data_IF_828604393056
#
_entry.id   IF_828604393056
#
_cell.length_a   1.000
_cell.length_b   1.000
_cell.length_c   1.000
_cell.angle_alpha   90.00
_cell.angle_beta   90.00
_cell.angle_gamma   90.00
#
_symmetry.space_group_name_H-M   'P 1'
#
loop_
_entity.id
_entity.type
_entity.pdbx_description
1 polymer ?
#
# COMPACT_ATOMS: atom_id res chain seq x y z
N UNK A 1 3.13 -18.93 18.68
CA UNK A 1 4.43 -17.71 18.75
C UNK A 1 3.90 -16.90 17.93
N UNK A 2 3.52 -15.38 18.08
CA UNK A 2 3.28 -14.41 17.23
C UNK A 2 4.28 -13.96 16.57
N UNK A 3 4.13 -13.60 15.58
CA UNK A 3 5.03 -12.22 14.71
C UNK A 3 5.39 -10.95 15.21
N UNK A 4 5.99 -9.73 15.78
CA UNK A 4 5.87 -8.58 15.89
C UNK A 4 5.38 -7.98 14.87
N UNK A 5 4.09 -6.92 15.72
CA UNK A 5 3.48 -6.51 14.36
C UNK A 5 3.99 -4.32 14.35
N UNK A 6 4.93 -3.95 13.52
CA UNK A 6 5.18 -3.27 13.05
C UNK A 6 4.35 -2.21 12.36
N UNK A 7 3.78 -1.07 13.19
CA UNK A 7 2.49 -0.40 12.69
C UNK A 7 3.25 1.16 12.87
N UNK A 8 2.32 1.90 11.72
CA UNK A 8 2.78 3.26 11.54
C UNK A 8 2.10 3.92 12.40
N UNK A 9 2.21 4.91 13.38
CA UNK A 9 1.67 5.87 14.20
C UNK A 9 -0.01 5.91 14.10
N UNK A 10 -1.16 5.75 14.92
CA UNK A 10 -2.13 6.42 14.79
C UNK A 10 -2.92 7.24 13.96
N UNK A 11 -1.81 8.94 13.75
CA UNK A 11 -2.28 9.72 13.14
C UNK A 11 -2.39 9.06 11.82
N UNK A 12 -1.63 8.37 11.04
CA UNK A 12 -1.42 7.32 9.77
C UNK A 12 -3.34 7.57 9.21
N UNK A 13 -3.60 7.87 8.16
CA UNK A 13 -4.71 7.28 7.30
C UNK A 13 -4.63 5.91 6.93
N UNK A 14 -3.70 5.15 7.13
CA UNK A 14 -3.17 3.80 7.17
C UNK A 14 -4.01 3.16 8.16
N UNK A 15 -3.33 3.66 9.22
CA UNK A 15 -3.39 2.91 10.94
C UNK A 15 -5.23 3.12 11.23
N UNK A 16 -5.09 4.30 10.77
CA UNK A 16 -6.88 4.75 10.91
C UNK A 16 -7.50 4.07 10.18
N UNK A 17 -8.04 3.65 9.26
CA UNK A 17 -8.47 2.47 8.23
C UNK A 17 -8.62 1.20 8.55
N UNK A 18 -7.40 0.55 8.92
CA UNK A 18 -7.18 -0.34 9.64
C UNK A 18 -7.78 -0.57 10.67
N UNK A 19 -7.78 -0.19 12.23
CA UNK A 19 -8.67 0.16 13.27
C UNK A 19 -10.06 0.21 13.00
N UNK A 20 -10.67 0.79 11.85
CA UNK A 20 -11.97 1.14 11.64
C UNK A 20 -12.84 -0.14 11.03
N UNK A 21 -11.82 -1.36 9.86
CA UNK A 21 -12.56 -2.03 9.11
C UNK A 21 -11.76 -3.28 10.28
N UNK A 22 -11.29 -3.48 11.31
CA UNK A 22 -11.40 -4.26 12.70
C UNK A 22 -12.47 -4.18 13.98
N UNK A 23 -12.61 -2.91 13.92
CA UNK A 23 -13.66 -2.66 14.91
C UNK A 23 -15.26 -3.75 15.19
N UNK A 24 -15.17 -4.07 14.07
CA UNK A 24 -16.29 -5.33 14.50
C UNK A 24 -15.99 -6.72 14.36
N UNK A 25 -14.62 -6.85 14.14
CA UNK A 25 -13.74 -8.02 14.33
C UNK A 25 -13.26 -9.00 15.33
N UNK A 26 -13.31 -9.92 15.80
CA UNK A 26 -12.71 -10.17 16.58
C UNK A 26 -11.24 -10.17 17.05
N UNK A 27 -10.57 -9.88 16.07
CA UNK A 27 -9.13 -9.35 15.79
C UNK A 27 -8.11 -8.21 16.35
N UNK A 28 -7.78 -8.27 17.39
CA UNK A 28 -6.62 -7.41 18.18
C UNK A 28 -5.34 -7.31 17.16
N UNK A 29 -5.15 -5.94 16.94
CA UNK A 29 -3.79 -5.67 16.63
C UNK A 29 -2.95 -5.28 17.59
N UNK A 30 -1.81 -6.01 17.99
CA UNK A 30 -0.63 -5.52 19.11
C UNK A 30 0.72 -4.70 18.36
N UNK A 31 0.45 -3.75 18.11
CA UNK A 31 1.21 -2.87 17.92
C UNK A 31 2.34 -2.45 18.81
N UNK A 32 3.80 -3.70 18.26
CA UNK A 32 4.85 -3.46 18.54
C UNK A 32 5.93 -2.52 18.57
N UNK A 33 5.94 -2.69 17.43
CA UNK A 33 6.77 -1.33 16.42
C UNK A 33 5.58 0.02 16.36
N UNK A 34 6.13 0.93 16.51
CA UNK A 34 5.34 2.13 15.99
C UNK A 34 6.06 3.47 15.11
N UNK A 35 6.15 3.15 14.34
CA UNK A 35 7.24 4.45 13.54
C UNK A 35 6.31 5.11 12.73
N UNK A 36 6.51 6.47 12.12
CA UNK A 36 6.60 7.62 11.44
C UNK A 36 5.80 7.58 10.41
N UNK A 37 6.69 6.51 9.56
CA UNK A 37 7.01 6.43 7.77
C UNK A 37 6.31 5.18 7.77
N UNK A 38 5.91 4.71 6.51
CA UNK A 38 5.70 3.61 5.93
C UNK A 38 7.27 2.78 5.61
N UNK A 39 7.90 4.04 4.77
CA UNK A 39 9.32 3.47 4.58
C UNK A 39 9.86 2.76 5.98
N UNK A 40 10.24 3.37 7.08
CA UNK A 40 10.49 2.98 8.35
C UNK A 40 10.39 1.70 8.67
N UNK A 41 8.95 1.52 8.51
CA UNK A 41 7.93 0.15 8.58
C UNK A 41 8.44 -0.81 7.84
N UNK A 42 8.59 -0.50 6.35
CA UNK A 42 9.48 -1.23 5.39
C UNK A 42 11.01 -2.12 5.85
N UNK A 43 11.58 -0.44 6.15
CA UNK A 43 13.38 -1.32 6.58
C UNK A 43 13.50 -1.95 8.01
N UNK A 44 12.11 -1.79 8.90
CA UNK A 44 12.40 -2.93 10.13
C UNK A 44 12.12 -3.79 9.29
N UNK A 45 10.70 -4.34 8.55
CA UNK A 45 10.53 -5.54 7.93
C UNK A 45 12.01 -6.16 7.54
N UNK A 46 12.59 -5.38 5.93
CA UNK A 46 13.42 -6.12 5.60
C UNK A 46 15.04 -6.40 6.84
N UNK A 47 15.30 -5.41 7.74
CA UNK A 47 15.40 -6.14 9.04
C UNK A 47 15.57 -7.40 9.60
N UNK A 48 14.90 -7.76 9.28
CA UNK A 48 13.76 -9.30 10.33
C UNK A 48 13.18 -8.79 11.76
N UNK A 49 13.10 -7.79 11.50
CA UNK A 49 12.56 -7.52 12.87
C UNK A 49 10.87 -7.66 13.47
N UNK A 50 10.52 -7.69 12.60
CA UNK A 50 8.66 -7.90 12.31
C UNK A 50 7.72 -8.00 11.44
N UNK A 51 6.54 -7.88 11.21
CA UNK A 51 6.14 -8.10 9.92
C UNK A 51 4.79 -7.02 10.11
N UNK A 52 4.42 -6.16 8.83
CA UNK A 52 3.75 -4.77 8.57
C UNK A 52 2.78 -5.11 7.36
N UNK A 53 1.38 -4.46 7.87
CA UNK A 53 0.20 -4.56 6.71
C UNK A 53 0.39 -3.08 6.32
N UNK A 54 0.24 -2.89 5.19
CA UNK A 54 1.12 -2.05 4.15
C UNK A 54 0.04 -1.65 3.63
N UNK A 55 -0.16 -0.70 2.52
CA UNK A 55 -0.82 -0.28 1.30
C UNK A 55 0.19 -1.40 0.18
N UNK A 56 -0.53 -1.43 -0.70
CA UNK A 56 0.19 -2.36 -2.20
C UNK A 56 1.28 -1.31 -2.30
N UNK A 57 0.53 -0.45 -2.82
CA UNK A 57 1.61 0.86 -3.57
C UNK A 57 3.09 1.08 -2.72
N UNK A 58 3.02 0.92 -1.26
CA UNK A 58 4.65 1.16 -0.67
C UNK A 58 5.04 -0.19 -0.62
N UNK A 59 4.66 -1.47 -1.13
CA UNK A 59 5.76 -2.31 -1.59
C UNK A 59 6.86 -2.40 -2.50
N UNK A 60 7.98 -2.67 -1.85
CA UNK A 60 8.66 -2.60 -3.55
C UNK A 60 8.89 -3.42 -4.47
N UNK A 61 8.99 -2.96 -5.50
CA UNK A 61 8.50 -2.93 -6.98
C UNK A 61 10.47 -3.93 -7.61
N UNK A 62 11.19 -3.49 -6.50
CA UNK A 62 12.64 -4.62 -6.98
C UNK A 62 12.60 -6.15 -7.03
N UNK A 63 13.10 -6.39 -8.14
CA UNK A 63 13.51 -7.70 -8.78
C UNK A 63 13.78 -8.24 -7.64
N UNK A 64 14.90 -8.09 -6.55
CA UNK A 64 15.60 -8.80 -5.19
C UNK A 64 15.30 -8.19 -4.20
N UNK A 65 13.60 -7.85 -3.69
CA UNK A 65 13.69 -7.45 -2.88
C UNK A 65 13.60 -8.73 -1.46
N UNK A 66 14.40 -8.44 0.05
CA UNK A 66 14.02 -9.87 0.68
C UNK A 66 12.48 -9.89 1.32
N UNK A 67 11.72 -8.87 0.70
CA UNK A 67 10.59 -8.66 1.70
C UNK A 67 9.58 -9.26 0.52
N UNK A 68 8.69 -10.54 0.85
CA UNK A 68 7.38 -11.10 0.41
C UNK A 68 6.70 -10.06 0.34
N UNK A 69 5.42 -9.85 -0.21
CA UNK A 69 3.83 -9.34 -0.24
C UNK A 69 3.26 -10.65 -0.14
N UNK A 70 2.30 -10.31 1.00
CA UNK A 70 1.18 -11.15 1.52
C UNK A 70 -0.63 -10.93 1.19
N UNK A 71 -1.18 -10.97 0.03
CA UNK A 71 -2.29 -10.18 -0.39
C UNK A 71 -3.19 -10.50 1.31
N UNK A 72 -3.91 -9.09 1.84
CA UNK A 72 -4.78 -9.71 2.43
C UNK A 72 -6.05 -10.53 2.60
N UNK A 73 -6.55 -11.18 2.70
CA UNK A 73 -8.10 -11.52 2.14
C UNK A 73 -9.30 -11.55 3.32
N UNK A 74 -9.27 -10.89 4.65
CA UNK A 74 -10.03 -10.82 5.65
C UNK A 74 -9.47 -9.70 6.33
N UNK A 75 -9.84 -8.23 6.83
CA UNK A 75 -10.91 -7.99 5.41
C UNK A 75 -9.99 -7.59 4.40
N UNK A 76 -10.57 -7.25 3.30
CA UNK A 76 -9.40 -6.44 2.30
C UNK A 76 -10.01 -5.27 2.86
N UNK A 77 -9.15 -4.02 3.01
CA UNK A 77 -9.02 -2.65 3.12
C UNK A 77 -8.46 -2.18 2.05
N UNK A 78 -9.39 -1.25 1.26
CA UNK A 78 -9.74 -0.38 -0.26
C UNK A 78 -9.55 1.24 0.46
N UNK A 79 -8.90 1.71 0.04
CA UNK A 79 -8.37 3.20 -0.26
C UNK A 79 -8.47 3.79 -1.41
N UNK A 80 -9.69 5.10 -1.82
CA UNK A 80 -9.76 5.41 -3.47
C UNK A 80 -8.58 6.48 -3.29
N UNK A 81 -7.75 6.84 -4.31
CA UNK A 81 -7.07 7.64 -4.45
C UNK A 81 -7.54 8.99 -5.80
N UNK A 82 -7.48 9.72 -5.65
CA UNK A 82 -8.34 11.16 -6.40
C UNK A 82 -7.50 12.41 -6.63
N UNK A 83 -8.03 12.97 -7.11
CA UNK A 83 -6.92 14.20 -7.98
C UNK A 83 -8.58 15.00 -7.43
N UNK A 84 -8.18 16.42 -6.76
CA UNK A 84 -8.82 17.26 -6.23
C UNK A 84 -8.45 18.65 -6.71
N UNK A 85 -9.44 19.23 -7.53
CA UNK A 85 -9.12 20.56 -8.30
C UNK A 85 -10.13 22.08 -7.70
N UNK A 86 -9.54 22.88 -7.69
CA UNK A 86 -11.02 24.02 -7.81
C UNK A 86 -11.76 23.71 -8.87
N UNK A 87 -13.25 24.08 -8.96
CA UNK A 87 -14.19 24.16 -9.49
C UNK A 87 -13.97 25.04 -10.82
N UNK A 88 -13.70 26.73 -10.50
CA UNK A 88 -13.28 27.96 -10.55
C UNK A 88 -12.31 28.12 -11.21
N UNK A 89 -11.31 27.14 -10.95
CA UNK A 89 -9.62 27.50 -11.45
C UNK A 89 -9.82 27.10 -12.87
N UNK A 90 -9.29 27.85 -13.97
CA UNK A 90 -8.39 27.00 -15.11
C UNK A 90 -7.02 26.56 -14.72
N UNK A 91 -6.80 25.21 -15.11
CA UNK A 91 -5.54 24.72 -14.95
C UNK A 91 -4.67 25.35 -16.13
N UNK A 92 -3.65 25.31 -15.51
CA UNK A 92 -2.46 26.10 -16.36
C UNK A 92 -2.55 24.94 -17.94
N UNK A 93 -1.84 25.42 -18.82
CA UNK A 93 -1.22 23.94 -19.71
C UNK A 93 -0.43 22.78 -19.42
N UNK A 94 0.47 23.12 -18.46
CA UNK A 94 1.12 22.38 -18.10
C UNK A 94 0.52 21.31 -16.85
N UNK A 95 -0.62 21.92 -16.14
CA UNK A 95 -1.48 21.33 -14.72
C UNK A 95 -2.43 20.47 -15.53
N UNK A 96 -2.92 21.06 -16.73
CA UNK A 96 -4.15 20.20 -17.77
C UNK A 96 -3.32 19.32 -18.40
N UNK A 97 -2.28 19.10 -19.11
CA UNK A 97 -1.10 18.00 -19.56
C UNK A 97 -0.82 17.02 -18.45
N UNK A 98 -0.86 17.66 -17.13
CA UNK A 98 -0.19 16.16 -16.34
C UNK A 98 -1.77 16.09 -15.39
N UNK A 99 -2.61 16.68 -15.83
CA UNK A 99 -3.73 15.97 -15.36
C UNK A 99 -4.08 14.55 -16.61
N UNK A 100 -4.40 15.05 -17.73
CA UNK A 100 -4.53 14.19 -18.67
C UNK A 100 -3.86 13.10 -18.78
N UNK A 101 -2.38 13.17 -18.28
CA UNK A 101 -1.18 11.95 -17.92
C UNK A 101 -2.14 10.69 -17.03
N UNK A 102 -2.35 11.62 -15.82
CA UNK A 102 -2.70 10.84 -14.81
C UNK A 102 -4.20 10.01 -14.77
N UNK A 103 -4.96 11.04 -15.97
CA UNK A 103 -6.36 10.41 -15.89
C UNK A 103 -6.21 9.03 -17.14
N UNK A 104 -5.15 9.51 -17.95
CA UNK A 104 -4.95 8.13 -19.17
C UNK A 104 -4.32 6.83 -18.33
N UNK A 105 -3.51 6.92 -17.62
CA UNK A 105 -2.65 5.88 -17.03
C UNK A 105 -3.53 5.22 -15.93
N UNK A 106 -4.35 6.20 -15.31
CA UNK A 106 -5.15 5.43 -14.24
C UNK A 106 -6.28 4.56 -15.00
N UNK A 107 -6.77 5.16 -16.43
CA UNK A 107 -7.97 4.77 -16.98
C UNK A 107 -7.51 3.61 -17.48
N UNK A 108 -6.47 3.46 -18.30
CA UNK A 108 -5.79 2.23 -19.12
C UNK A 108 -5.37 1.12 -18.32
N UNK A 109 -5.66 1.22 -17.19
CA UNK A 109 -5.22 0.34 -16.13
C UNK A 109 -6.14 -0.27 -15.00
N UNK A 110 -7.76 0.22 -15.78
CA UNK A 110 -8.84 -0.18 -15.30
C UNK A 110 -9.08 -1.64 -14.97
N UNK A 111 -8.77 -2.76 -15.39
CA UNK A 111 -8.90 -4.02 -15.59
C UNK A 111 -7.17 -4.40 -14.84
N UNK A 112 -6.62 -3.85 -14.59
CA UNK A 112 -5.27 -4.36 -14.00
C UNK A 112 -4.55 -3.30 -13.07
N UNK A 113 -5.39 -2.45 -12.60
CA UNK A 113 -5.35 -1.65 -11.05
C UNK A 113 -5.01 -2.96 -10.07
N UNK A 114 -5.86 -4.38 -10.32
CA UNK A 114 -6.08 -5.05 -9.08
C UNK A 114 -4.76 -6.07 -9.82
N UNK A 115 -3.97 -6.40 -10.50
CA UNK A 115 -3.01 -7.45 -10.68
C UNK A 115 -2.05 -7.31 -9.46
N UNK A 116 -2.79 -8.12 -9.22
CA UNK A 116 -1.80 -8.77 -7.33
C UNK A 116 -0.18 -8.00 -7.51
N UNK A 117 0.06 -7.39 -6.88
CA UNK A 117 1.59 -6.59 -6.66
C UNK A 117 2.08 -8.61 -6.15
N UNK A 118 1.42 -9.20 -5.67
CA UNK A 118 2.29 -10.48 -5.20
C UNK A 118 2.24 -11.54 -6.46
N UNK A 119 1.07 -11.30 -7.47
CA UNK A 119 1.46 -11.95 -9.14
C UNK A 119 2.51 -11.68 -9.92
N UNK A 120 2.82 -10.16 -9.84
CA UNK A 120 3.77 -9.34 -10.13
C UNK A 120 5.64 -9.96 -9.70
N UNK A 121 5.25 -10.23 -8.33
CA UNK A 121 6.69 -10.87 -7.32
C UNK A 121 6.10 -12.48 -7.64
N UNK A 122 5.02 -13.10 -8.13
CA UNK A 122 5.11 -14.99 -7.76
C UNK A 122 5.84 -14.94 -9.79
N UNK A 123 5.54 -14.02 -10.91
CA UNK A 123 6.22 -14.20 -11.94
C UNK A 123 7.29 -14.03 -12.13
N UNK A 124 8.35 -12.85 -11.35
CA UNK A 124 9.67 -12.57 -11.26
C UNK A 124 10.39 -14.24 -10.88
N UNK A 125 9.49 -14.74 -9.25
CA UNK A 125 10.53 -15.91 -9.07
C UNK A 125 10.19 -17.14 -9.57
N UNK A 126 9.61 -17.05 -10.83
CA UNK A 126 9.50 -18.35 -11.59
C UNK A 126 10.42 -18.56 -12.67
N UNK A 127 10.85 -17.07 -12.80
CA UNK A 127 11.95 -16.75 -14.00
C UNK A 127 13.46 -17.17 -13.61
N UNK A 128 13.32 -17.62 -11.89
CA UNK A 128 14.91 -17.63 -11.86
C UNK A 128 15.02 -19.13 -11.39
N UNK A 129 13.88 -20.01 -11.47
CA UNK A 129 13.74 -21.50 -11.29
C UNK A 129 13.95 -22.44 -12.64
#
# INVERSE_FOLDING_TARGET
>A
MGYKMIGVRSSSGNRLLIEQQLADKPWKLDWFYEVRHLSTSLGLVEAGLGISALPGLAMPHAPYSSIIGIPLVEPVIRRTLGIIRRKDAVLSPAAERFFSLLINLWTDDKDNLWTNIVERQRHALQEIS
#
